data_IF_538752103355
#
_entry.id   IF_538752103355
#
_cell.length_a   1.000
_cell.length_b   1.000
_cell.length_c   1.000
_cell.angle_alpha   90.00
_cell.angle_beta   90.00
_cell.angle_gamma   90.00
#
_symmetry.space_group_name_H-M   'P 1'
#
loop_
_entity.id
_entity.type
_entity.pdbx_description
1 polymer ?
#
# COMPACT_ATOMS: atom_id res chain seq x y z
N UNK A 1 -12.41 15.30 -7.46
CA UNK A 1 -11.88 14.66 -5.67
C UNK A 1 -11.90 13.33 -6.31
N UNK A 2 -10.42 12.90 -6.21
CA UNK A 2 -9.96 11.76 -6.29
C UNK A 2 -10.08 10.29 -5.21
N UNK A 3 -10.78 9.38 -5.46
CA UNK A 3 -10.44 8.52 -4.16
C UNK A 3 -9.72 7.39 -4.48
N UNK A 4 -8.71 7.49 -3.50
CA UNK A 4 -7.41 6.26 -4.20
C UNK A 4 -7.81 4.91 -3.24
N UNK A 5 -7.27 3.72 -3.39
CA UNK A 5 -7.63 2.61 -2.49
C UNK A 5 -6.18 2.33 -2.13
N UNK A 6 -5.56 1.87 -1.04
CA UNK A 6 -5.04 1.16 -0.20
C UNK A 6 -4.89 0.01 0.30
N UNK A 7 -4.12 -1.31 -0.05
CA UNK A 7 -3.88 -2.11 0.86
C UNK A 7 -2.92 -1.72 2.03
N UNK A 8 -3.63 -1.82 3.12
CA UNK A 8 -2.75 -1.70 4.65
C UNK A 8 -2.48 -2.93 5.30
N UNK A 9 -1.17 -2.98 5.87
CA UNK A 9 -1.25 -3.95 6.58
C UNK A 9 -1.89 -4.38 8.35
N UNK A 10 -2.48 -4.72 8.47
CA UNK A 10 -3.74 -4.62 9.45
C UNK A 10 -3.29 -5.27 10.65
N UNK A 11 -2.33 -6.19 10.88
CA UNK A 11 -1.70 -7.12 11.44
C UNK A 11 -0.29 -8.01 10.99
N UNK A 12 0.88 -8.06 11.60
CA UNK A 12 2.11 -8.42 11.87
C UNK A 12 1.75 -9.98 11.18
N UNK A 13 1.95 -10.35 10.00
CA UNK A 13 2.28 -11.85 9.80
C UNK A 13 2.87 -12.66 10.33
N UNK A 14 1.93 -14.14 10.71
CA UNK A 14 1.83 -14.67 11.61
C UNK A 14 1.89 -16.45 10.75
N UNK A 15 3.05 -16.56 10.30
CA UNK A 15 3.58 -17.96 9.49
C UNK A 15 3.09 -17.32 8.10
N UNK A 16 1.77 -18.03 7.52
CA UNK A 16 1.93 -17.51 6.25
C UNK A 16 0.81 -16.34 6.31
N UNK A 17 0.48 -15.26 4.89
CA UNK A 17 -0.40 -14.11 5.56
C UNK A 17 -1.62 -14.61 4.99
N UNK A 18 -2.14 -14.09 5.61
CA UNK A 18 -3.90 -13.85 5.82
C UNK A 18 -4.43 -12.99 4.82
N UNK A 19 -5.85 -13.24 4.60
CA UNK A 19 -6.50 -12.19 3.93
C UNK A 19 -6.55 -11.41 5.32
N UNK A 20 -7.16 -11.89 6.52
CA UNK A 20 -7.14 -11.04 7.33
C UNK A 20 -6.32 -10.06 7.99
N UNK A 21 -4.96 -9.84 7.14
CA UNK A 21 -3.70 -9.64 7.61
C UNK A 21 -3.96 -8.14 6.98
N UNK A 22 -4.55 -8.01 5.97
CA UNK A 22 -4.99 -6.73 5.03
C UNK A 22 -6.20 -6.27 5.35
N UNK A 23 -6.04 -4.73 4.74
CA UNK A 23 -7.33 -3.57 5.09
C UNK A 23 -7.32 -2.97 3.84
N UNK A 24 -8.08 -3.27 3.04
CA UNK A 24 -8.24 -1.90 1.92
C UNK A 24 -9.00 -0.93 2.74
N UNK A 25 -8.15 0.48 2.42
CA UNK A 25 -8.35 1.62 3.17
C UNK A 25 -9.10 2.42 1.62
N UNK A 26 -9.92 3.19 1.81
CA UNK A 26 -10.35 3.90 0.73
C UNK A 26 -9.93 5.85 1.14
N UNK A 27 -9.25 6.57 0.55
CA UNK A 27 -8.74 7.65 1.14
C UNK A 27 -9.17 9.09 -0.28
N UNK A 28 -9.47 10.10 0.26
CA UNK A 28 -9.46 11.36 -0.54
C UNK A 28 -8.42 12.10 -0.79
N UNK A 29 -7.80 12.26 -2.26
CA UNK A 29 -6.60 12.76 -1.67
C UNK A 29 -7.03 13.65 -2.21
N UNK A 30 -6.05 14.88 -1.60
CA UNK A 30 -5.99 16.48 -1.98
C UNK A 30 -5.54 16.89 -3.88
N UNK A 31 -5.70 17.69 -4.38
CA UNK A 31 -5.43 18.56 -5.96
C UNK A 31 -4.28 18.59 -5.37
N UNK A 32 -3.15 17.99 -6.78
CA UNK A 32 -2.12 18.24 -6.72
C UNK A 32 -1.60 19.35 -6.19
N UNK A 33 -0.44 19.88 -5.58
CA UNK A 33 0.26 21.63 -5.48
C UNK A 33 0.90 21.56 -6.94
N UNK A 34 1.58 22.66 -7.09
CA UNK A 34 3.03 23.40 -8.03
C UNK A 34 4.03 22.00 -7.87
N UNK A 35 4.62 21.49 -8.81
CA UNK A 35 5.67 20.49 -8.84
C UNK A 35 5.36 19.07 -8.40
N UNK A 36 4.00 18.96 -8.20
CA UNK A 36 3.59 16.76 -7.72
C UNK A 36 2.22 17.02 -8.95
N UNK A 37 2.40 15.51 -8.99
CA UNK A 37 1.72 15.16 -9.88
C UNK A 37 0.91 13.78 -8.95
N UNK A 38 -0.20 13.78 -10.01
CA UNK A 38 -1.14 12.97 -9.75
C UNK A 38 -1.15 11.48 -10.28
N UNK A 39 -0.72 10.54 -9.67
CA UNK A 39 -0.41 8.92 -10.30
C UNK A 39 -1.32 8.03 -10.29
N UNK A 40 -2.14 7.29 -11.58
CA UNK A 40 -2.71 6.25 -11.08
C UNK A 40 -2.05 5.08 -12.02
N UNK A 41 -2.22 3.88 -10.62
CA UNK A 41 -1.30 2.75 -10.73
C UNK A 41 -2.10 2.04 -11.63
N UNK A 42 -1.25 1.27 -12.96
CA UNK A 42 -2.03 0.71 -14.14
C UNK A 42 -1.07 -0.78 -13.69
N UNK A 43 0.17 -1.05 -12.82
CA UNK A 43 0.48 -2.31 -12.55
C UNK A 43 0.89 -2.13 -11.16
N UNK A 44 0.86 -3.17 -10.28
CA UNK A 44 1.59 -3.24 -8.96
C UNK A 44 2.13 -4.60 -8.53
N UNK A 45 3.68 -4.54 -8.37
CA UNK A 45 4.43 -5.64 -7.96
C UNK A 45 4.25 -6.53 -6.73
N UNK A 46 4.21 -7.57 -6.68
CA UNK A 46 4.39 -8.40 -5.32
C UNK A 46 5.67 -9.25 -5.22
N UNK A 47 6.27 -9.18 -4.07
CA UNK A 47 7.67 -9.45 -4.22
C UNK A 47 7.70 -10.64 -2.90
N UNK A 48 8.94 -11.39 -2.98
CA UNK A 48 9.17 -12.10 -1.71
C UNK A 48 9.81 -11.25 -0.04
N UNK A 49 10.39 -9.75 -0.55
CA UNK A 49 11.04 -9.31 0.29
C UNK A 49 10.30 -8.71 0.98
N UNK A 50 9.20 -8.21 0.46
CA UNK A 50 7.19 -7.64 1.36
C UNK A 50 6.96 -8.87 2.35
N UNK A 51 7.27 -9.76 2.70
CA UNK A 51 7.31 -11.11 4.02
C UNK A 51 7.95 -10.24 5.07
N UNK A 52 9.33 -10.33 4.95
CA UNK A 52 9.87 -10.20 6.40
C UNK A 52 9.61 -8.62 6.69
N UNK A 53 9.50 -7.77 5.68
CA UNK A 53 9.30 -6.27 5.84
C UNK A 53 8.19 -5.89 6.71
N UNK A 54 7.09 -7.23 6.81
CA UNK A 54 6.36 -6.63 7.93
C UNK A 54 6.72 -6.29 8.64
N UNK A 55 7.45 -7.23 9.65
CA UNK A 55 8.01 -6.98 10.93
C UNK A 55 9.14 -5.84 11.16
N UNK A 56 9.93 -5.66 9.93
CA UNK A 56 11.49 -5.18 9.81
C UNK A 56 11.03 -3.95 9.60
N UNK A 57 10.38 -3.42 9.34
CA UNK A 57 10.43 -2.19 8.32
C UNK A 57 8.58 -1.64 8.64
N UNK A 58 8.03 -2.25 8.81
CA UNK A 58 6.25 -1.86 8.96
C UNK A 58 5.78 -1.75 10.11
N UNK A 59 4.62 -0.94 10.60
CA UNK A 59 3.83 -1.13 11.35
C UNK A 59 2.36 -1.57 11.12
N UNK A 60 1.63 -1.81 11.83
CA UNK A 60 -0.33 -1.92 11.86
C UNK A 60 -0.60 -0.49 11.29
N UNK A 61 -1.36 -0.32 9.91
CA UNK A 61 -2.00 0.63 9.66
C UNK A 61 -0.99 1.04 8.47
N UNK A 62 0.20 0.93 8.18
CA UNK A 62 0.93 1.35 7.28
C UNK A 62 0.44 1.18 5.87
N UNK A 63 0.29 1.54 4.73
CA UNK A 63 0.32 1.28 3.37
C UNK A 63 1.65 0.11 3.01
N UNK A 64 0.92 -1.28 2.42
CA UNK A 64 1.90 -2.46 1.89
C UNK A 64 2.97 -1.64 0.81
N UNK A 65 3.94 -2.02 1.59
CA UNK A 65 5.37 -1.50 0.73
C UNK A 65 5.14 -2.09 -0.66
N UNK A 66 5.85 -2.06 -1.51
CA UNK A 66 6.01 -2.23 -2.77
C UNK A 66 6.10 -1.05 -3.98
N UNK A 67 6.34 -1.46 -5.45
CA UNK A 67 6.23 -0.30 -6.19
C UNK A 67 5.02 -0.64 -7.44
N UNK A 68 4.97 0.58 -7.67
CA UNK A 68 4.09 0.60 -9.04
C UNK A 68 4.30 1.03 -10.65
N UNK A 69 3.85 0.30 -11.59
CA UNK A 69 4.11 1.47 -12.77
C UNK A 69 2.74 2.21 -13.00
N UNK A 70 2.65 3.44 -13.35
CA UNK A 70 1.83 4.68 -12.86
C UNK A 70 1.72 5.35 -14.72
N UNK A 71 0.33 5.73 -14.37
CA UNK A 71 0.07 6.79 -15.53
C UNK A 71 -0.01 8.20 -15.28
#
# INVERSE_FOLDING_TARGET
>A
MVVSKAWTLRQHFQGFPKASDFHLREETLPQPKNGQVLLEAVFLSVDPYMRPYSQTMMKEGDVMIGSQVAK
#
